data_IF_637153071062
#
_entry.id   IF_637153071062
#
_cell.length_a   1.000
_cell.length_b   1.000
_cell.length_c   1.000
_cell.angle_alpha   90.00
_cell.angle_beta   90.00
_cell.angle_gamma   90.00
#
_symmetry.space_group_name_H-M   'P 1'
#
loop_
_entity.id
_entity.type
_entity.pdbx_description
1 polymer ?
#
# COMPACT_ATOMS: atom_id res chain seq x y z
N UNK A 1 6.82 -11.90 -15.60
CA UNK A 1 7.32 -12.88 -14.57
C UNK A 1 6.55 -12.89 -13.22
N UNK A 2 5.72 -13.94 -12.60
CA UNK A 2 5.43 -13.72 -11.45
C UNK A 2 6.46 -13.96 -10.78
N UNK A 3 6.24 -12.14 -9.57
CA UNK A 3 7.55 -12.35 -8.31
C UNK A 3 7.04 -13.00 -7.45
N UNK A 4 7.33 -14.02 -6.82
CA UNK A 4 7.17 -14.40 -5.73
C UNK A 4 7.05 -14.02 -4.52
N UNK A 5 8.39 -13.14 -4.81
CA UNK A 5 8.79 -12.16 -3.19
C UNK A 5 7.72 -11.18 -3.40
N UNK A 6 7.32 -10.42 -4.27
CA UNK A 6 6.39 -9.48 -4.33
C UNK A 6 5.19 -9.84 -3.84
N UNK A 7 4.35 -10.96 -4.15
CA UNK A 7 3.41 -11.82 -3.82
C UNK A 7 3.21 -12.00 -2.48
N UNK A 8 4.16 -12.51 -1.75
CA UNK A 8 4.46 -12.72 -0.03
C UNK A 8 4.64 -11.49 0.16
N UNK A 9 5.50 -10.63 -0.15
CA UNK A 9 5.58 -9.15 0.71
C UNK A 9 3.33 -7.97 0.44
N UNK A 10 2.88 -8.27 -0.61
CA UNK A 10 1.49 -8.20 -0.73
C UNK A 10 0.78 -8.46 0.47
N UNK A 11 0.50 -10.15 0.52
CA UNK A 11 0.07 -10.91 1.77
C UNK A 11 0.23 -10.23 2.36
N UNK A 12 1.56 -10.34 2.97
CA UNK A 12 1.99 -10.02 4.48
C UNK A 12 1.36 -9.03 5.18
N UNK A 13 1.63 -7.70 3.95
CA UNK A 13 0.72 -6.55 4.85
C UNK A 13 -0.40 -6.50 4.54
N UNK A 14 -1.25 -7.09 3.51
CA UNK A 14 -2.65 -6.94 3.49
C UNK A 14 -3.49 -7.84 4.90
N UNK A 15 -2.69 -8.86 5.32
CA UNK A 15 -2.97 -9.46 6.44
C UNK A 15 -2.56 -8.83 7.95
N UNK A 16 -1.18 -8.17 7.67
CA UNK A 16 -0.93 -7.11 9.34
C UNK A 16 -2.12 -5.79 8.81
N UNK A 17 -2.52 -5.10 7.95
CA UNK A 17 -3.53 -4.66 7.68
C UNK A 17 -5.10 -4.62 8.31
N UNK A 18 -5.12 -6.10 8.32
CA UNK A 18 -6.73 -6.86 8.05
C UNK A 18 -7.77 -6.27 7.17
N UNK A 19 -6.92 -6.70 6.11
CA UNK A 19 -7.28 -6.29 4.59
C UNK A 19 -8.48 -5.13 4.92
N UNK A 20 -7.84 -3.48 5.40
CA UNK A 20 -8.25 -2.30 4.98
C UNK A 20 -7.81 -1.47 4.87
N UNK A 21 -8.27 -0.24 4.26
CA UNK A 21 -7.15 0.99 3.81
C UNK A 21 -6.55 1.25 5.29
N UNK A 22 -5.29 1.73 5.00
CA UNK A 22 -4.19 2.07 5.79
C UNK A 22 -4.44 3.42 6.17
N UNK A 23 -4.91 4.15 5.16
CA UNK A 23 -5.81 5.58 5.22
C UNK A 23 -6.90 5.96 5.90
N UNK A 24 -7.85 5.33 5.64
CA UNK A 24 -9.01 5.58 6.51
C UNK A 24 -9.52 4.58 7.43
N UNK A 25 -9.27 3.42 7.12
CA UNK A 25 -9.58 2.22 7.99
C UNK A 25 -10.66 1.43 7.18
N UNK A 26 -10.94 2.18 6.36
CA UNK A 26 -12.24 1.59 5.77
C UNK A 26 -11.81 0.13 5.37
N UNK A 27 -12.98 -0.43 4.31
CA UNK A 27 -13.00 -1.75 3.56
C UNK A 27 -13.70 -1.12 2.23
N UNK A 28 -12.96 -1.60 1.23
CA UNK A 28 -13.95 -1.30 -0.06
C UNK A 28 -14.87 -2.02 -0.32
N UNK A 29 -15.58 -1.53 -1.31
CA UNK A 29 -16.86 -1.95 -1.66
C UNK A 29 -17.11 -3.38 -1.89
N UNK A 30 -18.15 -3.56 -1.84
CA UNK A 30 -18.60 -5.64 -1.92
C UNK A 30 -18.59 -5.84 -3.44
N UNK A 31 -17.78 -5.40 -4.18
CA UNK A 31 -17.66 -5.93 -5.68
C UNK A 31 -15.87 -6.17 -5.97
N UNK A 32 -14.68 -6.36 -5.29
CA UNK A 32 -13.65 -6.81 -5.31
C UNK A 32 -13.60 -7.83 -4.45
N UNK A 33 -12.55 -9.01 -5.05
CA UNK A 33 -12.11 -9.92 -3.88
C UNK A 33 -11.19 -9.36 -2.85
N UNK A 34 -10.89 -8.12 -2.54
CA UNK A 34 -10.05 -7.61 -1.71
C UNK A 34 -10.43 -6.14 -1.17
N UNK A 35 -10.94 -5.94 -0.20
CA UNK A 35 -11.24 -4.96 0.61
C UNK A 35 -10.40 -3.24 0.40
N UNK A 36 -8.96 -3.70 0.23
CA UNK A 36 -8.21 -3.24 0.00
C UNK A 36 -6.70 -3.62 -1.21
N UNK A 37 -6.43 -2.61 -2.08
CA UNK A 37 -5.31 -3.01 -2.86
C UNK A 37 -3.96 -2.16 -2.55
N UNK A 38 -2.72 -3.09 -2.98
CA UNK A 38 -1.42 -1.79 -2.89
C UNK A 38 -1.61 -1.15 -3.71
N UNK A 39 -1.20 -0.21 -3.44
CA UNK A 39 -1.29 1.15 -3.81
C UNK A 39 0.84 1.31 -3.87
N UNK A 40 1.65 1.76 -4.68
CA UNK A 40 3.33 1.85 -4.80
C UNK A 40 2.93 3.75 -4.96
N UNK A 41 3.39 4.56 -3.87
CA UNK A 41 3.58 5.48 -3.59
C UNK A 41 4.52 6.60 -4.79
N UNK A 42 5.56 5.80 -4.94
CA UNK A 42 6.19 6.53 -5.74
C UNK A 42 6.59 5.12 -6.65
N UNK A 43 5.30 4.80 -7.37
CA UNK A 43 5.25 3.50 -8.60
C UNK A 43 6.28 2.54 -8.55
N UNK A 44 6.28 1.65 -9.45
CA UNK A 44 6.47 0.26 -9.66
C UNK A 44 7.83 0.16 -10.15
N UNK A 45 8.91 0.80 -9.94
CA UNK A 45 10.44 0.32 -10.43
C UNK A 45 11.44 -0.53 -9.46
N UNK A 46 12.06 -0.99 -10.69
CA UNK A 46 12.70 -1.82 -9.41
C UNK A 46 13.11 -2.14 -8.08
N UNK A 47 13.47 -1.81 -7.43
CA UNK A 47 13.86 -2.26 -5.52
C UNK A 47 12.81 -1.81 -5.11
N UNK A 48 11.83 -0.84 -5.63
CA UNK A 48 10.61 0.00 -5.21
C UNK A 48 9.31 -0.80 -5.49
N UNK A 49 9.27 -1.67 -6.17
CA UNK A 49 7.80 -2.83 -6.35
C UNK A 49 7.88 -3.59 -5.05
N UNK A 50 9.39 -4.06 -3.80
CA UNK A 50 9.27 -4.23 -3.00
C UNK A 50 9.11 -3.63 -1.88
N UNK A 51 9.37 -2.55 -2.17
CA UNK A 51 9.90 -2.07 -0.96
C UNK A 51 8.55 -1.59 0.18
N UNK A 52 8.49 -2.23 1.43
CA UNK A 52 7.21 -2.47 2.09
C UNK A 52 7.21 -0.41 2.19
N UNK A 53 7.82 0.27 2.39
CA UNK A 53 7.99 1.70 2.68
C UNK A 53 6.89 2.60 1.56
N UNK A 54 7.25 1.67 0.35
CA UNK A 54 6.56 2.52 -0.81
C UNK A 54 4.98 1.69 -1.38
N UNK A 55 4.54 0.63 -0.33
CA UNK A 55 3.18 0.35 -0.43
C UNK A 55 2.38 0.96 0.68
N UNK A 56 1.12 1.33 0.19
CA UNK A 56 0.03 1.48 1.16
C UNK A 56 -1.15 1.05 0.75
N UNK A 57 -2.22 0.07 1.43
CA UNK A 57 -3.33 -0.51 1.43
C UNK A 57 -4.10 0.60 1.15
N UNK A 58 -5.41 0.73 0.39
CA UNK A 58 -6.05 1.66 -0.18
C UNK A 58 -7.64 1.19 -0.31
N UNK A 59 -8.52 1.55 -0.24
CA UNK A 59 -9.97 1.61 -0.62
C UNK A 59 -9.51 1.69 -2.57
N UNK A 60 -10.29 0.98 -3.27
CA UNK A 60 -10.35 1.45 -4.68
C UNK A 60 -10.61 3.07 -5.07
N UNK A 61 -11.09 3.17 -4.30
CA UNK A 61 -11.66 5.14 -4.13
C UNK A 61 -10.39 6.04 -3.63
N UNK A 62 -9.73 5.48 -2.67
CA UNK A 62 -8.79 6.24 -1.96
C UNK A 62 -7.32 5.93 -3.39
N UNK A 63 -7.25 4.39 -3.63
CA UNK A 63 -6.05 4.99 -4.52
C UNK A 63 -6.48 5.31 -5.94
N UNK A 64 -7.84 5.55 -6.45
CA UNK A 64 -7.98 6.59 -7.58
C UNK A 64 -8.01 8.01 -6.79
N UNK A 65 -7.71 8.10 -6.17
CA UNK A 65 -7.22 9.67 -5.89
C UNK A 65 -5.82 10.53 -5.35
N UNK A 66 -4.92 8.91 -4.68
CA UNK A 66 -3.87 9.10 -4.91
C UNK A 66 -2.78 8.87 -6.18
N UNK A 67 -3.82 8.31 -7.40
CA UNK A 67 -2.67 7.94 -8.72
C UNK A 67 -2.57 9.37 -9.05
N UNK A 68 -2.82 10.47 -8.87
CA UNK A 68 -2.92 11.88 -9.02
C UNK A 68 -2.36 12.46 -8.48
N UNK A 69 -1.30 12.53 -7.29
CA UNK A 69 -0.56 13.27 -6.31
C UNK A 69 0.53 13.93 -7.12
N UNK A 70 0.92 14.63 -6.63
CA UNK A 70 1.85 15.16 -6.61
C UNK A 70 3.25 15.11 -5.83
N UNK A 71 4.42 15.27 -5.97
CA UNK A 71 5.89 15.05 -5.78
C UNK A 71 5.43 15.03 -4.33
N UNK A 72 4.94 16.42 -3.64
CA UNK A 72 5.09 16.60 -1.95
C UNK A 72 4.10 15.87 -1.46
N UNK A 73 2.78 15.66 -1.78
CA UNK A 73 1.55 14.43 -1.34
C UNK A 73 2.16 12.98 -1.30
N UNK A 74 3.24 12.87 -2.28
CA UNK A 74 3.48 11.15 -2.40
C UNK A 74 4.81 11.15 -1.45
N UNK A 75 5.62 12.89 -1.20
CA UNK A 75 6.50 12.26 0.25
C UNK A 75 5.43 12.52 1.58
N UNK A 76 4.43 13.02 1.73
CA UNK A 76 3.80 12.80 2.81
C UNK A 76 2.92 11.52 3.21
N UNK A 77 2.56 11.07 2.24
CA UNK A 77 2.10 9.68 2.59
C UNK A 77 3.58 8.33 2.94
N UNK A 78 4.71 8.90 2.30
CA UNK A 78 5.55 8.06 2.68
C UNK A 78 6.02 8.13 4.17
N UNK A 79 6.14 9.83 4.43
CA UNK A 79 6.36 9.75 6.05
C UNK A 79 5.38 9.30 6.51
N UNK A 80 3.86 9.22 6.18
CA UNK A 80 2.65 8.68 7.16
C UNK A 80 3.00 7.12 7.21
N UNK A 81 3.06 6.46 6.33
CA UNK A 81 3.48 5.32 6.12
C UNK A 81 4.53 4.59 6.79
N UNK A 82 5.73 5.40 7.44
CA UNK A 82 6.85 4.79 7.45
C UNK A 82 6.34 4.45 8.92
N UNK A 83 5.78 4.96 9.85
CA UNK A 83 5.72 4.78 11.43
C UNK A 83 4.82 3.16 11.64
N UNK A 84 4.23 2.98 10.53
CA UNK A 84 2.87 1.94 10.41
C UNK A 84 3.95 0.66 9.57
N UNK A 85 4.82 0.73 9.10
CA UNK A 85 5.77 -0.05 8.80
C UNK A 85 6.95 -0.32 9.56
N UNK A 86 7.33 0.16 10.15
CA UNK A 86 8.52 0.36 11.67
C UNK A 86 7.74 -0.79 12.44
N UNK A 87 5.70 -0.33 13.30
CA UNK A 87 5.62 -1.55 14.18
C UNK A 87 4.97 -2.45 13.03
N UNK A 88 5.15 -2.67 12.38
CA UNK A 88 4.97 -3.96 11.74
C UNK A 88 6.11 -4.61 11.38
N UNK A 89 7.37 -4.27 11.64
CA UNK A 89 8.67 -5.12 11.98
C UNK A 89 9.94 -4.70 10.90
N UNK A 90 8.96 -3.83 9.80
CA UNK A 90 10.30 -3.54 8.47
C UNK A 90 10.96 -2.34 8.59
N UNK A 91 12.50 -2.63 8.64
CA UNK A 91 13.69 -1.73 8.68
C UNK A 91 14.36 -0.89 7.45
#
# INVERSE_FOLDING_TARGET
>A
AIMPEYNKLITELRDQCNNRSELSGEKSDWRSDYNAEPHHIMGRIGKDLINPFNIIFLTSTEHAMQDNNGYEEKRKLLEYIRPIREKQGYQ
#
